data_IF_843058457537
#
_entry.id   IF_843058457537
#
_cell.length_a   1.000
_cell.length_b   1.000
_cell.length_c   1.000
_cell.angle_alpha   90.00
_cell.angle_beta   90.00
_cell.angle_gamma   90.00
#
_symmetry.space_group_name_H-M   'P 1'
#
loop_
_entity.id
_entity.type
_entity.pdbx_description
1 polymer ?
#
# COMPACT_ATOMS: atom_id res chain seq x y z
N UNK A 1 24.64 -7.91 7.81
CA UNK A 1 24.16 -7.29 9.16
C UNK A 1 22.73 -6.56 8.80
N UNK A 2 21.66 -7.40 9.44
CA UNK A 2 20.64 -6.66 9.34
C UNK A 2 20.20 -5.69 9.82
N UNK A 3 19.66 -4.80 10.08
CA UNK A 3 19.56 -3.41 10.49
C UNK A 3 18.97 -3.90 11.63
N UNK A 4 19.01 -3.27 12.79
CA UNK A 4 18.42 -3.74 14.49
C UNK A 4 17.04 -3.13 14.25
N UNK A 5 16.34 -3.64 13.53
CA UNK A 5 14.76 -3.65 13.89
C UNK A 5 14.18 -4.71 14.45
N UNK A 6 13.15 -4.56 15.40
CA UNK A 6 12.16 -5.30 16.20
C UNK A 6 11.44 -6.57 15.41
N UNK A 7 11.04 -7.60 15.86
CA UNK A 7 10.86 -8.73 15.46
C UNK A 7 8.94 -8.08 15.14
N UNK A 8 8.57 -7.39 15.91
CA UNK A 8 7.60 -7.07 15.45
C UNK A 8 7.61 -5.55 14.44
N UNK A 9 8.15 -4.68 14.02
CA UNK A 9 8.24 -3.92 13.40
C UNK A 9 8.25 -4.91 11.99
N UNK A 10 9.59 -5.98 11.82
CA UNK A 10 9.81 -6.69 10.54
C UNK A 10 8.03 -7.42 10.20
N UNK A 11 7.94 -8.03 11.30
CA UNK A 11 6.20 -8.93 10.46
C UNK A 11 5.47 -7.51 9.54
N UNK A 12 5.65 -6.42 10.27
CA UNK A 12 4.36 -5.15 10.27
C UNK A 12 4.93 -4.85 8.80
N UNK A 13 5.96 -4.87 8.50
CA UNK A 13 6.13 -4.31 6.97
C UNK A 13 6.31 -5.58 6.24
N UNK A 14 6.33 -6.69 6.73
CA UNK A 14 6.14 -7.74 5.65
C UNK A 14 4.55 -8.01 5.00
N UNK A 15 3.44 -7.61 6.21
CA UNK A 15 2.30 -7.71 6.46
C UNK A 15 1.81 -6.24 5.04
N UNK A 16 2.80 -5.25 5.40
CA UNK A 16 2.23 -4.37 4.17
C UNK A 16 2.33 -4.79 3.26
N UNK A 17 4.11 -5.33 2.98
CA UNK A 17 4.13 -5.65 1.60
C UNK A 17 3.14 -6.58 0.58
N UNK A 18 2.35 -7.64 2.15
CA UNK A 18 1.79 -8.33 1.15
C UNK A 18 0.38 -7.87 0.67
N UNK A 19 -0.50 -6.51 1.92
CA UNK A 19 -1.04 -5.91 1.88
C UNK A 19 -1.15 -5.19 0.34
N UNK A 20 -0.42 -4.71 0.06
CA UNK A 20 0.47 -3.52 -1.07
C UNK A 20 -0.36 -4.80 -2.71
N UNK A 21 0.80 -6.02 -2.54
CA UNK A 21 -0.31 -6.66 -3.57
C UNK A 21 -1.39 -6.88 -4.10
N UNK A 22 -2.40 -7.05 -2.87
CA UNK A 22 -3.37 -6.81 -2.93
C UNK A 22 -3.94 -5.51 -3.60
N UNK A 23 -3.56 -4.36 -3.53
CA UNK A 23 -4.17 -3.24 -4.24
C UNK A 23 -3.95 -3.18 -5.89
N UNK A 24 -3.07 -4.26 -6.21
CA UNK A 24 -2.78 -3.91 -7.64
C UNK A 24 -4.04 -4.94 -8.33
N UNK A 25 -4.16 -4.50 -9.51
CA UNK A 25 -4.85 -5.50 -10.71
C UNK A 25 -4.31 -6.40 -11.14
N UNK A 26 -3.74 -7.58 -10.71
CA UNK A 26 -3.29 -8.58 -11.20
C UNK A 26 -3.39 -8.86 -12.56
N UNK A 27 -4.64 -9.35 -12.71
CA UNK A 27 -5.23 -9.86 -13.97
C UNK A 27 -4.60 -8.85 -15.17
N UNK A 28 -4.46 -7.54 -15.36
CA UNK A 28 -3.87 -6.28 -16.04
C UNK A 28 -3.93 -5.11 -15.21
N UNK A 29 -2.64 -4.99 -14.43
CA UNK A 29 -1.90 -3.64 -14.04
C UNK A 29 -2.06 -2.37 -14.49
N UNK A 30 -2.32 -1.95 -15.80
CA UNK A 30 -2.63 -1.05 -16.20
C UNK A 30 -4.42 -0.41 -15.63
N UNK A 31 -5.12 -1.85 -15.62
CA UNK A 31 -6.62 -0.85 -15.27
C UNK A 31 -6.76 -0.90 -13.83
N UNK A 32 -7.54 -0.09 -13.31
CA UNK A 32 -8.36 -0.04 -11.69
C UNK A 32 -7.82 -0.78 -10.75
N UNK A 33 -7.08 -0.69 -9.91
CA UNK A 33 -6.82 -1.50 -8.78
C UNK A 33 -8.09 -1.75 -8.15
N UNK A 34 -8.06 -2.81 -7.07
CA UNK A 34 -9.39 -3.42 -6.57
C UNK A 34 -10.17 -2.59 -5.39
N UNK A 35 -9.12 -1.75 -4.77
CA UNK A 35 -8.97 -0.88 -3.19
C UNK A 35 -10.15 -0.02 -3.60
N UNK A 36 -10.91 -0.07 -2.53
CA UNK A 36 -12.06 1.26 -2.59
C UNK A 36 -10.90 2.33 -1.34
N UNK A 37 -11.61 3.27 -1.36
CA UNK A 37 -11.17 4.96 -0.65
C UNK A 37 -10.80 4.15 0.80
N UNK A 38 -11.76 3.70 1.38
CA UNK A 38 -11.82 3.69 2.87
C UNK A 38 -10.26 2.40 3.16
N UNK A 39 -9.79 1.54 2.28
CA UNK A 39 -9.21 0.39 2.39
C UNK A 39 -7.54 1.28 2.11
N UNK A 40 -7.74 2.06 1.67
CA UNK A 40 -6.54 2.79 0.70
C UNK A 40 -6.23 3.83 2.01
N UNK A 41 -7.30 4.71 2.43
CA UNK A 41 -7.07 5.08 3.64
C UNK A 41 -6.65 4.54 4.79
N UNK A 42 -6.82 3.07 4.99
CA UNK A 42 -6.74 2.80 6.45
C UNK A 42 -4.87 2.40 6.26
N UNK A 43 -4.98 1.28 4.63
CA UNK A 43 -3.54 1.33 4.41
C UNK A 43 -2.16 2.48 4.40
N UNK A 44 -2.59 3.51 4.28
CA UNK A 44 -2.10 5.01 4.21
C UNK A 44 -1.38 5.08 5.86
N UNK A 45 -2.19 4.71 6.89
CA UNK A 45 -2.44 5.22 7.70
C UNK A 45 -1.59 4.06 8.42
N UNK A 46 -1.71 2.73 8.23
CA UNK A 46 -0.61 2.00 8.59
C UNK A 46 0.82 2.16 7.91
N UNK A 47 1.06 2.35 7.27
CA UNK A 47 2.34 2.63 6.81
C UNK A 47 3.55 3.56 7.10
N UNK A 48 1.96 4.90 7.19
CA UNK A 48 2.91 5.79 7.88
C UNK A 48 3.43 5.52 9.56
N UNK A 49 2.32 5.24 10.71
CA UNK A 49 2.60 4.35 11.32
C UNK A 49 3.96 3.70 11.32
N UNK A 50 4.05 2.68 10.38
CA UNK A 50 5.32 1.43 10.53
C UNK A 50 6.50 2.81 10.17
N UNK A 51 6.46 3.70 8.92
CA UNK A 51 7.82 4.65 9.07
C UNK A 51 8.32 5.29 10.22
N UNK A 52 6.68 5.67 11.13
CA UNK A 52 7.34 6.28 12.27
C UNK A 52 8.06 5.63 12.98
N UNK A 53 7.27 4.08 13.43
CA UNK A 53 8.51 3.34 14.46
C UNK A 53 9.88 2.95 13.75
N UNK A 54 10.11 2.61 12.55
CA UNK A 54 11.07 2.54 11.75
C UNK A 54 12.08 3.77 11.99
N UNK A 55 11.78 5.37 11.92
CA UNK A 55 12.63 6.01 12.25
C UNK A 55 13.24 5.80 13.90
N UNK A 56 11.99 5.68 14.85
CA UNK A 56 12.05 5.81 15.97
C UNK A 56 13.16 4.52 16.46
N UNK A 57 12.77 3.48 15.94
CA UNK A 57 14.12 1.95 16.26
C UNK A 57 15.65 2.40 15.83
N UNK A 58 15.63 3.20 14.79
CA UNK A 58 16.95 3.24 14.03
C UNK A 58 17.35 4.44 14.24
N UNK A 59 16.79 5.28 15.30
CA UNK A 59 17.76 6.50 15.59
C UNK A 59 17.84 7.56 14.74
N UNK A 60 17.44 7.16 13.60
CA UNK A 60 17.54 8.33 12.48
C UNK A 60 16.51 8.71 11.34
N UNK A 61 16.61 9.90 10.51
CA UNK A 61 16.01 10.13 9.72
C UNK A 61 15.92 9.32 8.29
N UNK A 62 15.01 9.39 7.85
CA UNK A 62 14.62 7.98 6.40
C UNK A 62 13.85 8.85 5.70
N UNK A 63 14.21 8.91 4.46
CA UNK A 63 13.64 9.14 3.08
C UNK A 63 12.31 8.77 3.00
N UNK A 64 11.17 9.77 3.21
CA UNK A 64 9.76 9.00 2.61
C UNK A 64 9.62 9.05 1.60
N UNK A 65 9.73 8.12 0.43
CA UNK A 65 9.29 7.75 -1.24
C UNK A 65 7.75 6.83 -1.06
N UNK A 66 7.12 7.21 0.03
CA UNK A 66 5.87 6.80 0.11
C UNK A 66 4.95 7.57 -0.44
N UNK A 67 3.94 7.27 -1.65
CA UNK A 67 2.93 7.32 -2.20
C UNK A 67 1.42 7.04 -1.75
N UNK A 68 0.68 8.02 -1.21
CA UNK A 68 -0.27 7.14 -0.91
C UNK A 68 -1.69 6.75 -2.20
N UNK A 69 -2.06 5.72 -1.67
CA UNK A 69 -2.67 4.79 -2.51
C UNK A 69 -4.24 5.69 -2.31
N UNK A 70 -5.06 6.13 -3.78
CA UNK A 70 -6.54 6.02 -3.70
C UNK A 70 -7.14 5.26 -4.47
N UNK A 71 -8.67 5.34 -4.30
CA UNK A 71 -9.59 4.65 -4.83
C UNK A 71 -9.22 5.00 -6.31
N UNK A 72 -8.85 4.26 -7.22
CA UNK A 72 -9.19 4.55 -8.64
C UNK A 72 -10.55 5.29 -9.62
N UNK A 73 -10.27 6.58 -9.72
CA UNK A 73 -11.51 7.43 -10.50
C UNK A 73 -12.24 6.23 -11.00
N UNK A 74 -11.20 5.57 -11.99
CA UNK A 74 -12.03 5.02 -12.96
C UNK A 74 -13.18 3.16 -12.86
N UNK A 75 -12.66 3.11 -11.15
CA UNK A 75 -13.04 1.62 -10.08
C UNK A 75 -14.61 1.48 -10.60
N UNK A 76 -15.57 2.58 -10.21
CA UNK A 76 -16.82 2.24 -10.76
C UNK A 76 -16.99 1.93 -12.06
N UNK A 77 -16.40 2.74 -13.16
CA UNK A 77 -16.63 2.51 -14.31
C UNK A 77 -16.08 0.81 -14.41
N UNK A 78 -14.49 0.39 -14.12
CA UNK A 78 -14.25 -0.84 -13.90
C UNK A 78 -15.22 -2.27 -13.68
N UNK A 79 -15.69 -1.70 -12.13
CA UNK A 79 -16.58 -2.85 -11.91
C UNK A 79 -17.70 -3.29 -13.09
N UNK A 80 -18.10 -1.92 -13.19
CA UNK A 80 -19.37 -2.24 -13.83
C UNK A 80 -19.61 -2.95 -15.39
N UNK A 81 -18.27 -2.73 -15.79
CA UNK A 81 -18.02 -3.41 -17.12
C UNK A 81 -16.70 -3.70 -16.98
N UNK A 82 -16.16 -5.07 -16.37
CA UNK A 82 -14.86 -5.01 -16.39
C UNK A 82 -14.34 -5.58 -18.44
N UNK A 83 -14.77 -6.07 -18.74
CA UNK A 83 -14.44 -6.68 -20.17
C UNK A 83 -14.44 -5.56 -21.06
N UNK A 84 -15.47 -4.60 -21.20
CA UNK A 84 -15.70 -3.32 -21.84
C UNK A 84 -15.00 -2.50 -21.74
N UNK A 85 -14.23 -2.41 -20.08
CA UNK A 85 -13.24 -1.20 -19.87
C UNK A 85 -12.15 -0.60 -20.52
N UNK A 86 -12.01 0.48 -20.89
CA UNK A 86 -11.20 1.01 -22.17
C UNK A 86 -10.66 2.02 -20.81
N UNK A 87 -9.28 2.33 -20.38
CA UNK A 87 -8.70 4.10 -19.88
C UNK A 87 -8.79 5.50 -20.71
#
# INVERSE_FOLDING_TARGET
MDPPMSRALRASLDSLIEQYDESMNWDYPPDPGPWREARCVRFNADVRAALARLRAELGREIEDGFTELHEDPDLDRYLADPKGFKR
#
